data_IF_723365464027
#
_entry.id   IF_723365464027
#
_cell.length_a   1.000
_cell.length_b   1.000
_cell.length_c   1.000
_cell.angle_alpha   90.00
_cell.angle_beta   90.00
_cell.angle_gamma   90.00
#
_symmetry.space_group_name_H-M   'P 1'
#
loop_
_entity.id
_entity.type
_entity.pdbx_description
1 polymer ?
#
# COMPACT_ATOMS: atom_id res chain seq x y z
N UNK A 1 50.33 36.09 -17.72
CA UNK A 1 49.47 36.76 -18.71
C UNK A 1 48.11 35.53 -18.97
N UNK A 2 47.03 35.98 -18.49
CA UNK A 2 45.69 35.11 -18.68
C UNK A 2 45.42 34.85 -20.09
N UNK A 3 45.32 34.20 -20.90
CA UNK A 3 44.92 33.50 -21.97
C UNK A 3 43.13 33.07 -21.55
N UNK A 4 42.37 33.46 -21.99
CA UNK A 4 41.04 33.71 -21.68
C UNK A 4 40.24 32.50 -22.14
N UNK A 5 39.98 31.78 -20.60
CA UNK A 5 38.82 30.82 -20.81
C UNK A 5 37.31 31.45 -21.10
N UNK A 6 36.65 31.37 -22.08
CA UNK A 6 35.37 31.56 -23.03
C UNK A 6 34.99 30.43 -21.87
N UNK A 7 34.33 31.12 -20.96
CA UNK A 7 33.18 30.85 -20.24
C UNK A 7 32.11 30.79 -21.31
N UNK A 8 31.74 29.32 -21.61
CA UNK A 8 30.82 29.42 -23.17
C UNK A 8 29.41 29.99 -22.59
N UNK A 9 28.83 31.24 -22.04
CA UNK A 9 27.49 32.13 -21.44
C UNK A 9 26.40 30.40 -22.30
N UNK A 10 26.09 29.96 -21.77
CA UNK A 10 24.58 29.53 -21.85
C UNK A 10 23.39 30.39 -22.60
N UNK A 11 23.27 30.48 -23.78
CA UNK A 11 22.54 31.42 -24.35
C UNK A 11 21.14 31.13 -23.64
N UNK A 12 20.63 32.04 -22.75
CA UNK A 12 20.16 31.97 -22.06
C UNK A 12 18.37 32.61 -23.41
N UNK A 13 18.12 31.22 -24.11
CA UNK A 13 16.80 31.76 -25.04
C UNK A 13 15.76 32.10 -24.04
N UNK A 14 15.77 33.57 -24.23
CA UNK A 14 14.40 34.39 -23.57
C UNK A 14 12.98 33.24 -24.17
N UNK A 15 12.74 32.83 -22.96
CA UNK A 15 10.85 31.67 -23.27
C UNK A 15 9.80 32.76 -23.50
N UNK A 16 10.18 33.73 -23.03
CA UNK A 16 8.66 34.81 -22.99
C UNK A 16 8.37 34.67 -24.36
N UNK A 17 8.37 34.87 -25.36
CA UNK A 17 8.13 34.82 -27.22
C UNK A 17 6.95 33.29 -26.85
N UNK A 18 7.61 32.26 -26.30
CA UNK A 18 6.46 31.11 -26.54
C UNK A 18 5.13 31.36 -25.59
N UNK A 19 5.66 32.02 -24.59
CA UNK A 19 4.60 32.27 -23.07
C UNK A 19 3.14 32.43 -23.70
N UNK A 20 2.96 33.54 -25.23
CA UNK A 20 1.79 33.39 -25.66
C UNK A 20 0.84 32.86 -26.28
N UNK A 21 1.69 31.84 -27.74
CA UNK A 21 1.47 31.04 -28.01
C UNK A 21 1.16 29.88 -27.07
N UNK A 22 1.38 29.34 -26.02
CA UNK A 22 1.39 28.46 -24.63
C UNK A 22 -0.10 28.55 -24.26
N UNK A 23 -0.07 30.10 -23.66
CA UNK A 23 -1.36 30.10 -23.35
C UNK A 23 -2.70 30.48 -24.02
N UNK A 24 -2.10 30.25 -25.33
CA UNK A 24 -3.41 30.39 -26.14
C UNK A 24 -3.80 28.77 -26.91
N UNK A 25 -2.69 28.35 -26.27
CA UNK A 25 -3.31 26.55 -26.87
C UNK A 25 -3.79 26.42 -25.30
N UNK A 26 -3.28 26.91 -24.17
CA UNK A 26 -4.08 26.37 -22.75
C UNK A 26 -5.20 26.74 -22.44
N UNK A 27 -5.79 28.23 -23.16
CA UNK A 27 -7.31 28.34 -22.79
C UNK A 27 -7.83 27.53 -23.97
N UNK A 28 -7.36 27.77 -25.36
CA UNK A 28 -8.54 27.74 -26.09
C UNK A 28 -8.56 25.86 -26.57
N UNK A 29 -7.82 25.43 -26.52
CA UNK A 29 -7.87 24.29 -26.90
C UNK A 29 -8.99 23.08 -26.40
N UNK A 30 -9.50 22.46 -27.54
CA UNK A 30 -10.56 21.55 -26.35
C UNK A 30 -10.12 20.31 -25.86
N UNK A 31 -8.90 19.91 -26.47
CA UNK A 31 -8.67 18.42 -25.90
C UNK A 31 -7.30 18.74 -24.34
N UNK A 32 -8.05 17.98 -23.20
CA UNK A 32 -7.53 18.16 -22.00
C UNK A 32 -6.13 17.92 -21.65
N UNK A 33 -5.49 16.71 -22.63
CA UNK A 33 -4.29 16.04 -22.35
C UNK A 33 -3.14 17.03 -22.81
N UNK A 34 -3.24 17.83 -24.21
CA UNK A 34 -2.82 19.20 -24.45
C UNK A 34 -2.50 20.22 -24.02
N UNK A 35 -4.00 20.98 -22.98
CA UNK A 35 -4.03 21.54 -22.51
C UNK A 35 -2.63 21.46 -20.95
N UNK A 36 -2.96 19.60 -20.52
CA UNK A 36 -2.29 19.59 -19.45
C UNK A 36 -0.80 19.63 -19.36
N UNK A 37 -0.44 19.21 -20.63
CA UNK A 37 1.70 18.88 -21.69
C UNK A 37 1.80 20.71 -21.60
N UNK A 38 0.73 21.47 -21.88
CA UNK A 38 0.76 22.71 -21.99
C UNK A 38 1.39 23.09 -21.01
N UNK A 39 0.44 23.61 -19.77
CA UNK A 39 0.35 23.77 -18.53
C UNK A 39 1.90 23.43 -17.90
N UNK A 40 2.42 21.99 -17.68
CA UNK A 40 3.44 21.63 -17.24
C UNK A 40 4.90 22.53 -17.95
N UNK A 41 4.13 22.54 -19.34
CA UNK A 41 5.75 22.73 -20.33
C UNK A 41 5.61 24.34 -19.94
N UNK A 42 4.61 25.72 -19.91
CA UNK A 42 4.60 27.07 -18.82
C UNK A 42 5.50 26.84 -17.81
N UNK A 43 4.79 25.95 -16.80
CA UNK A 43 5.64 26.13 -15.61
C UNK A 43 7.09 25.49 -15.27
N UNK A 44 7.39 24.47 -16.31
CA UNK A 44 8.68 23.91 -16.62
C UNK A 44 9.61 24.70 -17.14
N UNK A 45 9.41 25.79 -17.86
CA UNK A 45 10.31 27.35 -18.24
C UNK A 45 10.01 28.42 -17.60
N UNK A 46 9.33 28.21 -16.69
CA UNK A 46 9.35 29.82 -15.75
C UNK A 46 10.10 29.55 -14.54
N UNK A 47 10.96 31.10 -14.68
CA UNK A 47 11.56 31.48 -13.38
C UNK A 47 10.55 31.66 -12.89
N UNK A 48 11.20 31.62 -10.99
CA UNK A 48 10.29 32.29 -9.92
C UNK A 48 9.44 33.48 -10.10
N UNK A 49 10.13 34.45 -10.64
CA UNK A 49 9.85 35.80 -11.00
C UNK A 49 8.84 35.68 -12.15
N UNK A 50 8.86 34.66 -13.58
CA UNK A 50 7.25 34.25 -14.08
C UNK A 50 6.17 33.36 -13.75
N UNK A 51 6.70 32.52 -12.85
CA UNK A 51 5.56 31.83 -11.86
C UNK A 51 4.94 32.79 -10.92
N UNK A 52 5.74 33.88 -10.17
CA UNK A 52 5.33 35.08 -9.61
C UNK A 52 4.32 35.55 -10.29
N UNK A 53 4.75 36.16 -11.25
CA UNK A 53 3.82 37.05 -12.48
C UNK A 53 2.56 36.03 -12.60
N UNK A 54 2.29 34.80 -13.21
CA UNK A 54 1.21 34.14 -13.20
C UNK A 54 0.47 34.17 -12.19
N UNK A 55 0.97 33.74 -10.70
CA UNK A 55 -0.39 33.87 -9.57
C UNK A 55 -0.88 34.90 -9.65
N UNK A 56 0.19 36.40 -9.80
CA UNK A 56 -0.73 37.49 -9.63
C UNK A 56 -1.87 37.58 -10.39
N UNK A 57 -2.17 37.38 -11.67
CA UNK A 57 -2.63 37.23 -13.32
C UNK A 57 -4.04 36.18 -12.19
N UNK A 58 -3.31 35.16 -11.83
CA UNK A 58 -4.92 34.61 -11.61
C UNK A 58 -5.40 35.00 -10.29
N UNK A 59 -4.88 35.31 -9.51
CA UNK A 59 -5.44 36.37 -7.93
C UNK A 59 -6.59 37.42 -8.61
N UNK A 60 -5.81 37.83 -9.74
CA UNK A 60 -6.98 38.84 -10.04
C UNK A 60 -7.77 38.51 -11.29
N UNK A 61 -8.11 37.18 -11.70
CA UNK A 61 -8.76 36.73 -12.66
C UNK A 61 -10.65 36.81 -11.79
N UNK A 62 -11.46 37.12 -12.31
CA UNK A 62 -13.04 36.67 -12.43
C UNK A 62 -13.10 35.44 -12.97
N UNK A 63 -13.48 34.76 -11.84
CA UNK A 63 -13.64 33.60 -12.50
C UNK A 63 -15.40 33.31 -12.58
N UNK A 64 -16.14 34.08 -12.32
CA UNK A 64 -17.65 33.96 -11.75
C UNK A 64 -18.59 33.56 -13.34
N UNK A 65 -18.01 34.04 -14.41
CA UNK A 65 -18.77 34.07 -15.59
C UNK A 65 -17.65 33.64 -17.40
N UNK A 66 -16.56 32.56 -16.30
CA UNK A 66 -15.91 32.28 -17.04
C UNK A 66 -15.82 30.89 -17.47
N UNK A 67 -15.69 30.30 -19.03
CA UNK A 67 -15.84 28.95 -19.72
C UNK A 67 -15.07 27.82 -18.82
N UNK A 68 -15.59 26.68 -18.65
CA UNK A 68 -15.05 25.64 -17.70
C UNK A 68 -13.92 25.41 -18.70
N UNK A 69 -13.20 25.56 -19.20
CA UNK A 69 -12.02 25.07 -20.22
C UNK A 69 -11.13 25.69 -19.55
N UNK A 70 -11.85 27.42 -19.63
CA UNK A 70 -10.41 28.61 -18.76
C UNK A 70 -9.96 28.00 -17.75
N UNK A 71 -11.12 27.70 -17.07
CA UNK A 71 -10.94 27.37 -15.53
C UNK A 71 -10.41 26.15 -15.36
N UNK A 72 -10.54 25.46 -15.85
CA UNK A 72 -9.54 23.86 -16.40
C UNK A 72 -7.95 24.64 -16.34
N UNK A 73 -7.38 25.33 -17.19
CA UNK A 73 -6.21 25.77 -17.55
C UNK A 73 -5.72 26.59 -16.29
N UNK A 74 -6.55 27.53 -15.76
CA UNK A 74 -5.94 27.95 -14.37
C UNK A 74 -5.60 27.14 -13.13
N UNK A 75 -6.90 25.77 -13.23
CA UNK A 75 -6.85 24.95 -12.07
C UNK A 75 -5.28 24.03 -12.26
N UNK A 76 -5.09 23.84 -13.66
CA UNK A 76 -3.85 22.99 -14.34
C UNK A 76 -2.52 23.73 -14.33
N UNK A 77 -2.57 25.15 -14.24
CA UNK A 77 -1.54 26.30 -14.11
C UNK A 77 -0.94 26.05 -12.29
N UNK A 78 -1.74 26.17 -11.54
CA UNK A 78 -1.61 26.36 -10.12
C UNK A 78 -1.25 24.73 -9.23
N UNK A 79 -2.24 23.69 -10.29
CA UNK A 79 -1.50 22.27 -9.84
C UNK A 79 -0.34 21.84 -10.21
N UNK A 80 0.68 22.45 -11.37
CA UNK A 80 1.81 22.21 -12.06
C UNK A 80 2.86 23.08 -10.79
N UNK A 81 2.18 24.50 -10.59
CA UNK A 81 3.07 25.22 -10.04
C UNK A 81 3.29 24.32 -8.51
N UNK A 82 2.07 23.58 -7.94
CA UNK A 82 2.52 23.26 -6.54
C UNK A 82 3.67 21.74 -6.70
N UNK A 83 2.98 21.11 -7.75
CA UNK A 83 4.21 19.89 -8.31
C UNK A 83 5.82 20.34 -7.94
N UNK A 84 6.03 20.94 -8.99
CA UNK A 84 7.41 21.69 -9.51
C UNK A 84 7.88 22.56 -8.56
N UNK A 85 7.45 23.35 -8.05
CA UNK A 85 8.07 24.44 -6.85
C UNK A 85 7.85 24.13 -5.37
N UNK A 86 8.81 23.70 -4.71
CA UNK A 86 8.76 23.48 -3.31
C UNK A 86 8.99 24.87 -2.43
N UNK A 87 8.88 25.96 -2.52
CA UNK A 87 8.88 27.03 -2.15
C UNK A 87 7.95 27.66 -1.62
N UNK A 88 8.02 27.71 -0.14
CA UNK A 88 7.19 28.02 0.96
C UNK A 88 6.55 29.24 0.58
N UNK A 89 6.62 30.41 -0.22
CA UNK A 89 5.95 31.07 -0.37
C UNK A 89 4.89 31.52 -1.79
N UNK A 90 5.46 30.13 -2.71
CA UNK A 90 4.73 30.07 -3.54
C UNK A 90 3.98 29.18 -3.26
N UNK A 91 3.84 27.99 -2.34
CA UNK A 91 2.51 26.92 -1.71
C UNK A 91 1.48 28.25 -1.06
N UNK A 92 2.39 28.72 -0.18
CA UNK A 92 1.40 30.18 0.05
C UNK A 92 0.83 31.39 -0.55
N UNK A 93 1.15 31.56 -1.52
CA UNK A 93 0.01 32.31 -2.61
C UNK A 93 -0.32 31.57 -3.70
N UNK A 94 -0.57 30.21 -4.04
CA UNK A 94 -1.57 29.15 -4.54
C UNK A 94 -2.85 28.80 -3.49
N UNK A 95 -2.13 28.74 -1.59
CA UNK A 95 -3.14 28.46 -0.37
C UNK A 95 -4.48 29.47 -0.52
N UNK A 96 -3.36 30.97 -0.85
CA UNK A 96 -4.31 32.36 -0.37
C UNK A 96 -5.50 32.20 -1.55
N UNK A 97 -5.38 31.96 -2.61
CA UNK A 97 -6.08 32.04 -4.13
C UNK A 97 -7.02 31.11 -3.76
N UNK A 98 -6.72 29.89 -3.19
CA UNK A 98 -7.57 28.63 -2.93
C UNK A 98 -8.46 29.03 -2.01
N UNK A 99 -8.16 29.65 -0.75
CA UNK A 99 -8.83 29.73 0.31
C UNK A 99 -9.74 31.13 -0.32
N UNK A 100 -9.50 32.08 -1.14
CA UNK A 100 -10.58 32.56 -1.35
C UNK A 100 -11.30 32.30 -2.58
N UNK A 101 -11.06 30.92 -3.44
CA UNK A 101 -12.26 30.65 -4.05
C UNK A 101 -13.12 29.27 -3.39
N UNK A 102 -12.68 28.86 -1.78
CA UNK A 102 -13.34 28.54 -0.99
C UNK A 102 -14.51 29.27 -0.65
N UNK A 103 -13.93 30.61 0.08
CA UNK A 103 -14.85 31.42 1.05
C UNK A 103 -15.69 31.77 -0.09
N UNK A 104 -15.60 31.88 -1.65
CA UNK A 104 -16.53 32.68 -2.88
C UNK A 104 -17.98 31.35 -2.85
N UNK A 105 -17.69 30.34 -2.38
CA UNK A 105 -18.51 29.29 -2.89
C UNK A 105 -18.93 28.98 -4.70
N UNK A 106 -17.81 29.54 -5.25
CA UNK A 106 -17.90 29.65 -6.62
C UNK A 106 -17.55 28.37 -7.44
N UNK A 107 -16.41 27.55 -6.62
CA UNK A 107 -15.97 26.25 -7.06
C UNK A 107 -17.59 25.07 -7.37
N UNK A 108 -18.29 25.46 -6.60
CA UNK A 108 -19.62 24.19 -6.12
C UNK A 108 -19.93 23.97 -7.73
N UNK A 109 -20.21 25.48 -8.19
CA UNK A 109 -21.00 25.50 -9.62
C UNK A 109 -20.11 25.06 -10.73
N UNK A 110 -19.10 23.81 -10.71
CA UNK A 110 -17.80 23.97 -11.90
C UNK A 110 -18.05 22.55 -11.76
N UNK A 111 -18.20 22.25 -13.26
CA UNK A 111 -18.25 20.84 -13.91
C UNK A 111 -17.50 19.49 -12.94
N UNK A 112 -17.41 18.46 -12.46
CA UNK A 112 -16.92 17.86 -12.15
C UNK A 112 -15.82 17.35 -12.21
N UNK A 113 -14.55 17.07 -13.56
CA UNK A 113 -12.94 17.97 -13.50
C UNK A 113 -12.89 19.18 -12.99
N UNK A 114 -13.34 19.89 -13.15
CA UNK A 114 -12.89 20.99 -12.50
C UNK A 114 -12.47 20.75 -10.80
N UNK A 115 -13.87 20.29 -10.16
CA UNK A 115 -14.09 20.26 -8.88
C UNK A 115 -12.93 19.10 -8.39
N UNK A 116 -12.77 18.15 -9.01
CA UNK A 116 -12.07 17.77 -8.76
C UNK A 116 -10.25 17.92 -9.04
N UNK A 117 -9.89 18.72 -9.66
CA UNK A 117 -8.44 19.45 -9.36
C UNK A 117 -8.70 20.15 -8.15
N UNK A 118 -9.41 21.09 -8.43
CA UNK A 118 -9.42 21.95 -7.29
C UNK A 118 -9.49 21.09 -5.85
N UNK A 119 -10.18 20.26 -5.87
CA UNK A 119 -10.13 19.30 -4.34
C UNK A 119 -9.16 18.60 -3.66
N UNK A 120 -8.44 18.06 -5.00
CA UNK A 120 -6.84 17.35 -4.71
C UNK A 120 -5.73 18.62 -4.40
N UNK A 121 -5.42 20.10 -5.13
CA UNK A 121 -4.60 20.79 -4.47
C UNK A 121 -5.45 21.28 -2.97
N UNK A 122 -6.45 21.50 -2.90
CA UNK A 122 -7.18 21.62 -1.18
C UNK A 122 -6.56 20.54 -0.58
N UNK A 123 -6.59 19.53 -0.73
CA UNK A 123 -5.78 18.22 0.07
C UNK A 123 -4.68 18.22 0.35
N UNK A 124 -3.78 18.33 -1.06
CA UNK A 124 -2.57 18.70 -0.78
C UNK A 124 -2.09 20.15 0.03
N UNK A 125 -2.79 20.94 0.46
CA UNK A 125 -1.90 21.97 1.06
C UNK A 125 -3.19 22.11 2.50
N UNK A 126 -4.03 20.90 2.72
CA UNK A 126 -4.64 21.09 3.75
C UNK A 126 -5.60 21.63 4.11
N UNK A 127 -6.39 22.00 3.42
CA UNK A 127 -7.36 23.44 3.13
C UNK A 127 -8.66 22.79 3.60
N UNK A 128 -9.55 23.25 4.32
CA UNK A 128 -10.78 23.03 4.64
C UNK A 128 -12.01 23.66 4.15
N UNK A 129 -12.87 22.92 3.81
CA UNK A 129 -13.67 23.23 2.44
C UNK A 129 -15.19 22.72 2.61
N UNK A 130 -16.54 23.31 2.68
CA UNK A 130 -17.55 23.38 2.67
C UNK A 130 -17.87 21.92 2.26
N UNK A 131 -19.22 21.64 2.78
CA UNK A 131 -19.50 20.25 3.12
C UNK A 131 -21.27 20.23 2.27
N UNK A 132 -21.74 20.99 1.70
CA UNK A 132 -22.78 21.44 0.96
C UNK A 132 -22.72 19.94 -0.59
N UNK A 133 -21.74 19.50 -0.94
CA UNK A 133 -21.90 19.16 -2.29
C UNK A 133 -22.78 18.33 -2.61
N UNK A 134 -23.67 18.41 -3.17
CA UNK A 134 -24.44 17.29 -4.17
C UNK A 134 -23.63 16.43 -5.03
N UNK A 135 -23.73 14.63 -4.49
CA UNK A 135 -22.87 13.94 -4.59
C UNK A 135 -23.53 13.18 -5.95
N UNK A 136 -24.58 13.30 -6.34
CA UNK A 136 -25.23 12.30 -7.61
C UNK A 136 -24.48 12.34 -8.56
N UNK A 137 -24.04 14.15 -8.98
CA UNK A 137 -23.55 14.16 -10.22
C UNK A 137 -21.92 14.05 -10.49
N UNK A 138 -21.72 13.39 -9.19
CA UNK A 138 -19.68 13.68 -8.87
C UNK A 138 -19.76 12.24 -9.50
N UNK A 139 -18.62 11.99 -10.11
CA UNK A 139 -18.06 10.89 -10.75
C UNK A 139 -16.56 10.79 -10.22
N UNK A 140 -15.58 11.76 -10.74
CA UNK A 140 -14.34 11.95 -10.17
C UNK A 140 -14.41 12.86 -9.11
N UNK A 141 -14.99 13.38 -8.96
CA UNK A 141 -14.63 14.49 -7.33
C UNK A 141 -15.01 13.05 -6.27
N UNK A 142 -15.69 12.38 -6.23
CA UNK A 142 -15.52 11.01 -5.53
C UNK A 142 -14.04 10.96 -4.31
N UNK A 143 -13.40 11.26 -5.49
CA UNK A 143 -12.00 10.30 -4.64
C UNK A 143 -11.14 12.17 -4.23
N UNK A 144 -10.86 13.00 -4.20
CA UNK A 144 -10.63 13.92 -3.71
C UNK A 144 -11.77 14.01 -2.41
N UNK A 145 -12.75 13.73 -2.26
CA UNK A 145 -13.81 14.22 -1.35
C UNK A 145 -13.66 13.47 -0.04
N UNK A 146 -13.34 11.55 -0.41
CA UNK A 146 -13.22 10.56 0.20
C UNK A 146 -11.68 10.61 1.36
N UNK A 147 -10.82 11.48 0.39
CA UNK A 147 -9.90 11.84 1.40
C UNK A 147 -10.13 13.11 2.53
N UNK A 148 -10.53 14.29 1.92
CA UNK A 148 -11.02 15.05 2.41
C UNK A 148 -11.90 14.71 3.88
N UNK A 149 -12.98 13.85 3.55
CA UNK A 149 -14.08 13.58 4.46
C UNK A 149 -12.99 12.69 5.63
N UNK A 150 -11.80 11.39 5.23
CA UNK A 150 -11.28 11.02 6.07
C UNK A 150 -9.74 11.92 6.92
N UNK A 151 -9.80 12.85 6.37
CA UNK A 151 -8.65 13.81 6.98
C UNK A 151 -9.21 14.43 8.44
N UNK A 152 -10.32 14.87 8.28
CA UNK A 152 -10.93 15.47 9.39
C UNK A 152 -11.97 16.77 8.98
N UNK A 153 -11.96 17.06 7.72
CA UNK A 153 -12.96 18.31 7.50
C UNK A 153 -14.40 17.97 8.58
N UNK A 154 -15.33 19.22 8.47
CA UNK A 154 -16.55 19.36 9.02
C UNK A 154 -17.58 18.90 8.40
N UNK A 155 -17.62 17.65 7.99
CA UNK A 155 -18.48 17.07 6.83
C UNK A 155 -20.25 16.93 7.78
N UNK A 156 -21.56 16.78 6.72
CA UNK A 156 -22.32 16.01 6.83
C UNK A 156 -22.27 14.90 6.60
N UNK A 157 -21.74 13.76 7.41
CA UNK A 157 -21.89 12.40 7.32
C UNK A 157 -22.69 11.77 6.94
N UNK A 158 -23.86 12.47 7.81
CA UNK A 158 -24.55 11.26 7.19
C UNK A 158 -25.62 11.35 5.72
N UNK A 159 -25.65 12.54 5.23
CA UNK A 159 -25.59 12.91 3.54
C UNK A 159 -24.62 12.19 2.99
N UNK A 160 -23.21 12.63 2.65
CA UNK A 160 -22.01 11.76 2.26
C UNK A 160 -22.02 10.24 2.32
N UNK A 161 -22.43 9.79 3.49
CA UNK A 161 -22.77 8.45 4.09
C UNK A 161 -23.45 8.17 3.11
N UNK A 162 -24.66 8.50 2.73
CA UNK A 162 -25.71 7.48 1.94
C UNK A 162 -25.07 7.23 0.71
N UNK A 163 -24.30 8.15 -0.04
CA UNK A 163 -24.12 7.81 -1.18
C UNK A 163 -22.93 6.50 -1.30
N UNK A 164 -23.29 5.44 -1.84
CA UNK A 164 -21.97 3.98 -2.07
C UNK A 164 -21.27 4.37 -2.77
N UNK A 165 -21.23 4.91 -3.97
CA UNK A 165 -20.06 4.83 -4.90
C UNK A 165 -18.96 5.76 -3.68
N UNK A 166 -19.16 6.89 -3.63
CA UNK A 166 -18.49 7.42 -2.46
C UNK A 166 -18.30 6.98 -1.46
N UNK A 167 -18.71 6.13 -0.75
CA UNK A 167 -18.37 4.89 0.41
C UNK A 167 -17.03 3.96 -0.36
N UNK A 168 -17.85 3.27 -1.45
CA UNK A 168 -16.47 2.84 -2.01
C UNK A 168 -15.02 3.38 -2.58
N UNK A 169 -14.78 4.74 -2.32
CA UNK A 169 -14.10 5.70 -3.26
C UNK A 169 -12.67 5.47 -1.36
N UNK A 170 -13.96 6.12 -0.24
CA UNK A 170 -13.51 6.02 0.89
C UNK A 170 -12.77 4.83 1.60
N UNK A 171 -13.61 3.60 1.33
CA UNK A 171 -12.87 2.68 1.35
C UNK A 171 -11.38 1.93 0.98
N UNK A 172 -10.99 2.50 -0.34
CA UNK A 172 -10.51 2.70 -1.07
C UNK A 172 -9.29 3.37 -0.80
N UNK A 173 -9.70 4.93 0.02
CA UNK A 173 -8.34 5.49 0.68
C UNK A 173 -7.49 4.60 1.97
N UNK A 174 -8.52 4.33 2.53
CA UNK A 174 -8.70 3.53 3.96
C UNK A 174 -7.43 2.56 3.64
N UNK A 175 -7.53 1.79 2.72
CA UNK A 175 -7.07 0.32 2.42
C UNK A 175 -5.39 1.14 1.87
N UNK A 176 -5.27 2.40 0.93
CA UNK A 176 -3.95 2.77 0.61
C UNK A 176 -3.52 3.56 1.86
N UNK A 177 -4.08 4.65 2.83
CA UNK A 177 -3.42 5.16 3.73
C UNK A 177 -3.46 5.39 5.28
N UNK A 178 -3.63 3.57 5.71
CA UNK A 178 -3.79 2.93 7.12
C UNK A 178 -3.29 4.09 8.31
N UNK A 179 -2.13 4.54 7.64
CA UNK A 179 -1.60 5.38 9.23
C UNK A 179 -2.34 6.53 9.35
N UNK A 180 -2.72 7.22 8.38
CA UNK A 180 -3.14 8.89 8.72
C UNK A 180 -4.88 9.13 8.59
N UNK A 181 -5.78 8.10 8.90
CA UNK A 181 -7.08 8.28 8.80
C UNK A 181 -7.71 8.45 9.94
N UNK A 182 -7.87 10.21 10.37
CA UNK A 182 -8.92 10.21 11.60
C UNK A 182 -10.62 9.78 11.72
N UNK A 183 -11.07 9.44 10.74
CA UNK A 183 -12.57 9.56 10.98
C UNK A 183 -12.93 8.38 10.30
N UNK A 184 -12.79 7.12 10.84
CA UNK A 184 -13.76 5.99 9.93
C UNK A 184 -15.16 5.44 10.63
N UNK A 185 -15.43 5.96 11.51
CA UNK A 185 -16.81 5.47 12.80
C UNK A 185 -17.55 5.89 11.67
N UNK A 186 -17.87 6.88 10.89
CA UNK A 186 -19.23 6.60 10.06
C UNK A 186 -19.45 5.87 9.19
N UNK A 187 -18.37 5.56 8.72
CA UNK A 187 -18.09 4.68 7.33
C UNK A 187 -18.56 3.28 7.59
N UNK A 188 -18.00 3.17 9.20
CA UNK A 188 -18.61 1.23 9.52
C UNK A 188 -19.93 0.75 10.02
N UNK A 189 -20.99 1.79 10.20
CA UNK A 189 -22.48 1.41 10.18
C UNK A 189 -23.01 1.29 8.61
N UNK A 190 -22.21 1.49 7.28
CA UNK A 190 -22.64 0.90 6.37
C UNK A 190 -21.79 -0.19 6.16
N UNK A 191 -20.73 -0.92 6.53
CA UNK A 191 -19.79 -1.57 6.35
C UNK A 191 -20.50 -2.76 5.87
N UNK A 192 -21.50 -3.38 6.77
CA UNK A 192 -21.79 -4.84 6.61
C UNK A 192 -22.68 -5.10 5.50
N UNK A 193 -23.45 -3.97 4.96
CA UNK A 193 -24.29 -3.46 4.10
C UNK A 193 -23.98 -3.69 2.60
N UNK A 194 -22.81 -2.34 2.80
CA UNK A 194 -21.83 -2.66 1.87
C UNK A 194 -21.50 -4.06 1.36
N UNK A 195 -20.33 -4.68 2.10
CA UNK A 195 -20.28 -6.11 2.27
C UNK A 195 -21.25 -7.11 1.00
N UNK A 196 -22.18 -6.91 1.52
CA UNK A 196 -23.49 -7.89 1.23
C UNK A 196 -24.00 -7.32 -0.30
N UNK A 197 -23.43 -6.12 -0.59
CA UNK A 197 -24.52 -5.64 -1.89
C UNK A 197 -23.03 -5.03 -2.84
N UNK A 198 -21.88 -5.98 -2.69
CA UNK A 198 -20.91 -5.51 -3.46
C UNK A 198 -20.93 -5.79 -4.87
N UNK A 199 -21.27 -5.04 -6.12
CA UNK A 199 -21.05 -5.94 -7.12
C UNK A 199 -19.73 -6.47 -7.47
N UNK A 200 -18.19 -6.22 -7.14
CA UNK A 200 -17.42 -6.59 -7.67
C UNK A 200 -16.03 -7.11 -6.52
N UNK A 201 -15.58 -8.68 -6.80
CA UNK A 201 -14.87 -9.36 -5.53
C UNK A 201 -13.63 -7.77 -5.41
N UNK A 202 -13.16 -6.83 -6.03
CA UNK A 202 -12.28 -5.72 -5.93
C UNK A 202 -12.93 -4.70 -4.53
N UNK A 203 -14.36 -4.38 -4.38
CA UNK A 203 -14.66 -3.97 -4.10
C UNK A 203 -15.34 -4.56 -2.40
N UNK A 204 -15.56 -5.45 -2.71
CA UNK A 204 -15.42 -6.55 -1.14
C UNK A 204 -13.96 -6.93 -1.21
N UNK A 205 -13.00 -6.73 -1.28
CA UNK A 205 -11.07 -7.01 -0.98
C UNK A 205 -10.89 -5.62 -0.07
N UNK A 206 -11.45 -4.28 -0.20
CA UNK A 206 -11.36 -3.34 0.35
C UNK A 206 -12.54 -3.15 1.59
N UNK A 207 -13.60 -3.50 1.16
CA UNK A 207 -14.27 -3.64 2.50
C UNK A 207 -13.77 -4.62 3.31
N UNK A 208 -13.12 -5.65 3.30
CA UNK A 208 -12.69 -7.07 4.00
C UNK A 208 -11.67 -6.33 5.01
N UNK A 209 -10.75 -5.47 4.08
CA UNK A 209 -9.36 -4.83 5.05
C UNK A 209 -10.12 -3.93 6.02
N UNK A 210 -11.17 -3.15 5.75
CA UNK A 210 -11.36 -2.15 6.75
C UNK A 210 -11.90 -2.65 7.78
N UNK A 211 -13.00 -3.67 7.35
CA UNK A 211 -13.39 -4.10 8.59
C UNK A 211 -12.10 -4.73 9.58
N UNK A 212 -11.24 -6.09 8.72
CA UNK A 212 -9.85 -5.95 9.68
C UNK A 212 -9.19 -5.25 10.35
N UNK A 213 -9.00 -3.92 10.27
CA UNK A 213 -8.77 -2.57 10.40
C UNK A 213 -9.37 -2.30 12.04
N UNK A 214 -10.71 -2.21 11.84
CA UNK A 214 -11.85 -2.10 12.68
C UNK A 214 -12.12 -2.98 13.51
N UNK A 215 -11.83 -3.81 13.75
CA UNK A 215 -12.05 -5.57 14.28
C UNK A 215 -13.08 -5.51 15.27
N UNK A 216 -12.08 -4.53 16.53
CA UNK A 216 -12.29 -4.16 17.51
C UNK A 216 -13.44 -2.92 17.87
N UNK A 217 -14.01 -2.66 16.84
CA UNK A 217 -15.24 -1.51 17.06
C UNK A 217 -16.30 -2.54 16.55
N UNK A 218 -16.25 -3.34 16.40
CA UNK A 218 -17.75 -4.07 15.98
C UNK A 218 -18.11 -5.21 17.89
N UNK A 219 -19.40 -5.13 17.54
CA UNK A 219 -19.68 -5.53 18.22
C UNK A 219 -19.56 -7.29 17.92
N UNK A 220 -19.77 -7.92 18.96
CA UNK A 220 -19.95 -9.71 19.07
C UNK A 220 -20.86 -10.13 18.15
N UNK A 221 -22.10 -9.20 17.79
CA UNK A 221 -23.29 -9.90 17.03
C UNK A 221 -22.94 -9.76 15.70
N UNK A 222 -22.19 -8.51 15.40
CA UNK A 222 -21.97 -7.91 14.10
C UNK A 222 -20.49 -8.92 13.55
N UNK A 223 -19.93 -8.98 14.48
CA UNK A 223 -18.64 -9.81 14.26
C UNK A 223 -19.17 -11.53 13.90
N UNK A 224 -20.02 -11.88 14.03
CA UNK A 224 -20.72 -13.08 13.87
C UNK A 224 -21.11 -12.64 13.06
N UNK A 225 -22.40 -11.98 12.20
CA UNK A 225 -22.64 -11.68 10.94
C UNK A 225 -21.84 -11.38 10.54
N UNK A 226 -20.92 -10.90 10.11
CA UNK A 226 -19.10 -10.95 9.51
C UNK A 226 -19.13 -12.04 9.03
N UNK A 227 -18.92 -12.71 9.72
CA UNK A 227 -18.26 -14.42 9.55
C UNK A 227 -18.90 -15.30 8.94
N UNK A 228 -20.32 -15.01 8.93
CA UNK A 228 -21.06 -15.97 8.75
C UNK A 228 -21.41 -15.76 7.11
N UNK A 229 -21.17 -14.09 6.76
CA UNK A 229 -21.71 -13.82 5.67
C UNK A 229 -20.46 -14.33 4.63
N UNK A 230 -18.98 -14.05 5.34
CA UNK A 230 -17.97 -14.21 4.61
C UNK A 230 -17.54 -15.57 4.47
N UNK A 231 -17.77 -16.48 5.46
CA UNK A 231 -17.87 -18.01 5.17
C UNK A 231 -18.99 -17.89 4.20
N UNK A 232 -19.78 -18.21 4.10
CA UNK A 232 -21.46 -18.66 2.99
C UNK A 232 -20.70 -17.80 1.43
N UNK A 233 -19.94 -16.73 1.37
CA UNK A 233 -19.10 -16.24 -0.12
C UNK A 233 -17.66 -16.99 -0.18
N UNK A 234 -17.12 -17.64 0.60
CA UNK A 234 -15.63 -17.54 0.69
C UNK A 234 -15.23 -18.41 -0.88
N UNK A 235 -16.07 -19.51 -1.08
CA UNK A 235 -16.16 -20.53 -2.29
C UNK A 235 -16.83 -20.00 -3.19
N UNK A 236 -17.20 -18.79 -3.28
CA UNK A 236 -17.65 -18.06 -4.64
C UNK A 236 -16.65 -17.22 -5.17
N UNK A 237 -15.69 -16.96 -4.28
CA UNK A 237 -14.71 -15.77 -4.72
C UNK A 237 -13.50 -16.58 -5.13
N UNK A 238 -12.91 -15.50 -6.50
CA UNK A 238 -11.65 -16.23 -7.75
C UNK A 238 -10.81 -15.43 -6.88
N UNK A 239 -10.68 -14.18 -6.76
CA UNK A 239 -9.42 -13.24 -6.26
C UNK A 239 -8.79 -13.68 -5.26
N UNK A 240 -7.33 -14.28 -5.75
CA UNK A 240 -6.68 -14.49 -4.28
C UNK A 240 -6.62 -13.44 -3.09
N UNK A 241 -6.26 -12.32 -3.16
CA UNK A 241 -6.17 -11.41 -2.62
C UNK A 241 -7.35 -11.46 -1.79
N UNK A 242 -8.63 -11.23 -2.51
CA UNK A 242 -9.93 -11.45 -1.82
C UNK A 242 -9.89 -12.28 -0.79
N UNK A 243 -9.90 -13.73 -1.35
CA UNK A 243 -10.13 -14.91 -0.67
C UNK A 243 -9.04 -15.17 0.45
N UNK A 244 -7.61 -14.34 0.90
CA UNK A 244 -6.44 -14.10 1.68
C UNK A 244 -7.53 -12.94 2.90
N UNK A 245 -7.58 -12.07 2.34
CA UNK A 245 -8.13 -10.89 3.39
C UNK A 245 -9.24 -11.63 3.94
N UNK A 246 -10.39 -12.33 3.34
CA UNK A 246 -11.63 -12.99 4.03
C UNK A 246 -11.06 -13.67 5.10
N UNK A 247 -10.15 -15.26 4.71
CA UNK A 247 -9.20 -15.44 5.91
C UNK A 247 -8.39 -15.05 6.55
N UNK A 248 -8.09 -13.71 6.55
CA UNK A 248 -7.65 -13.06 7.48
C UNK A 248 -8.00 -12.43 8.22
N UNK A 249 -9.62 -12.26 8.14
CA UNK A 249 -10.46 -11.73 8.75
C UNK A 249 -11.37 -12.77 9.47
N UNK A 250 -11.70 -14.11 9.23
CA UNK A 250 -12.18 -14.94 9.85
C UNK A 250 -11.21 -15.46 10.81
N UNK A 251 -9.97 -15.70 10.52
CA UNK A 251 -8.97 -15.91 11.76
C UNK A 251 -8.83 -14.85 13.08
N UNK A 252 -9.48 -13.79 12.29
CA UNK A 252 -9.04 -13.05 13.66
C UNK A 252 -10.72 -12.45 14.22
N UNK A 253 -11.86 -12.80 13.96
CA UNK A 253 -12.98 -12.88 14.07
C UNK A 253 -13.29 -13.82 14.99
N UNK A 254 -12.98 -15.40 14.75
CA UNK A 254 -13.47 -16.47 15.42
C UNK A 254 -12.42 -17.00 16.82
N UNK A 255 -10.85 -15.85 16.90
CA UNK A 255 -9.99 -15.96 17.99
C UNK A 255 -10.05 -17.57 18.08
N UNK A 256 -10.22 -18.63 17.24
CA UNK A 256 -9.79 -20.10 16.94
C UNK A 256 -8.24 -20.30 17.65
N UNK A 257 -8.12 -21.35 18.67
CA UNK A 257 -6.97 -21.93 18.92
C UNK A 257 -6.10 -22.53 18.29
N UNK A 258 -6.92 -23.00 17.44
CA UNK A 258 -6.14 -24.05 16.42
C UNK A 258 -6.86 -23.87 14.52
N UNK A 259 -5.89 -23.92 13.77
CA UNK A 259 -6.62 -24.07 12.33
C UNK A 259 -7.10 -25.46 12.05
N UNK A 260 -7.43 -24.96 11.09
CA UNK A 260 -8.40 -26.23 10.71
C UNK A 260 -7.63 -26.89 9.47
N UNK A 261 -8.01 -28.28 9.28
CA UNK A 261 -7.01 -28.75 7.83
C UNK A 261 -7.14 -27.64 6.70
N UNK A 262 -8.52 -27.56 6.35
CA UNK A 262 -8.70 -26.58 5.10
C UNK A 262 -7.79 -25.64 5.08
N UNK A 263 -7.71 -24.65 6.51
CA UNK A 263 -7.10 -23.32 6.64
C UNK A 263 -5.42 -23.50 6.19
N UNK A 264 -4.78 -24.59 6.93
CA UNK A 264 -3.65 -25.33 6.48
C UNK A 264 -3.12 -25.62 5.52
N UNK A 265 -4.48 -26.42 4.83
CA UNK A 265 -3.61 -26.30 2.71
C UNK A 265 -3.63 -25.41 2.34
N UNK A 266 -4.75 -24.01 2.56
CA UNK A 266 -4.70 -23.08 1.82
C UNK A 266 -3.21 -22.10 2.20
N UNK A 267 -2.72 -22.11 3.53
CA UNK A 267 -1.72 -21.23 3.90
C UNK A 267 -0.44 -22.12 2.78
N UNK A 268 -0.10 -23.26 2.60
CA UNK A 268 0.56 -24.04 1.97
C UNK A 268 0.61 -24.08 0.52
N UNK A 269 -0.94 -23.61 0.22
CA UNK A 269 -1.01 -23.17 -1.61
C UNK A 269 -0.67 -21.61 -1.59
N UNK A 270 -1.09 -20.66 -0.43
CA UNK A 270 -0.23 -19.30 -0.89
C UNK A 270 0.83 -19.47 -1.21
N UNK A 271 1.71 -20.05 -0.78
CA UNK A 271 3.23 -19.95 -1.55
C UNK A 271 3.64 -20.27 -2.66
N UNK A 272 2.74 -20.91 -3.98
CA UNK A 272 2.38 -20.85 -5.15
C UNK A 272 1.67 -19.55 -6.05
N UNK A 273 1.01 -18.88 -4.86
CA UNK A 273 0.25 -17.80 -5.85
C UNK A 273 1.37 -16.52 -5.85
N UNK A 274 1.42 -16.02 -6.86
CA UNK A 274 2.09 -15.05 -7.74
C UNK A 274 1.73 -13.64 -6.48
N UNK A 275 0.65 -13.34 -5.91
CA UNK A 275 0.36 -12.04 -5.36
C UNK A 275 1.35 -12.05 -3.90
N UNK A 276 2.20 -11.22 -4.06
CA UNK A 276 2.79 -10.63 -2.70
C UNK A 276 2.34 -11.02 -1.15
N UNK A 277 0.35 -10.01 -1.56
CA UNK A 277 0.11 -9.81 -0.27
C UNK A 277 -0.92 -10.89 0.41
N UNK A 278 -1.36 -11.77 -0.81
CA UNK A 278 -1.46 -13.44 -0.32
C UNK A 278 -1.13 -13.98 0.79
N UNK A 279 0.26 -14.02 -0.05
CA UNK A 279 1.69 -14.81 0.84
C UNK A 279 1.59 -14.03 2.38
N UNK A 280 1.71 -12.93 2.61
CA UNK A 280 1.61 -11.74 3.66
C UNK A 280 0.96 -11.96 4.39
N UNK A 281 -0.60 -11.95 4.27
CA UNK A 281 -1.71 -12.86 4.59
C UNK A 281 -1.64 -13.77 5.17
N UNK A 282 -0.89 -14.93 4.50
CA UNK A 282 -0.91 -17.06 5.34
C UNK A 282 0.01 -16.39 5.87
N UNK A 283 1.22 -15.92 5.72
CA UNK A 283 2.22 -15.62 7.21
C UNK A 283 1.74 -14.82 8.37
N UNK A 284 0.64 -14.01 8.38
CA UNK A 284 0.16 -12.78 9.12
C UNK A 284 -1.03 -13.76 9.69
N UNK A 285 -1.51 -14.94 9.38
CA UNK A 285 -2.73 -15.79 9.67
C UNK A 285 -2.01 -16.78 10.14
N UNK A 286 -0.75 -17.50 9.78
CA UNK A 286 -0.06 -18.82 10.80
C UNK A 286 0.53 -17.63 12.00
N UNK A 287 0.95 -16.75 12.57
CA UNK A 287 1.55 -16.21 13.23
C UNK A 287 1.07 -16.14 14.06
N UNK A 288 -0.48 -15.24 14.12
CA UNK A 288 -1.46 -15.50 14.88
C UNK A 288 -1.79 -16.77 15.56
N UNK A 289 -2.78 -17.87 14.83
CA UNK A 289 -2.57 -19.28 15.12
C UNK A 289 -1.16 -19.82 16.36
N UNK A 290 0.03 -19.45 15.77
CA UNK A 290 1.32 -19.91 16.94
C UNK A 290 1.32 -19.12 17.95
N UNK A 291 0.70 -17.44 18.09
CA UNK A 291 0.54 -16.91 18.88
C UNK A 291 -0.58 -16.88 19.92
N UNK A 292 -1.82 -18.02 19.47
CA UNK A 292 -2.72 -18.02 20.75
C UNK A 292 -2.47 -19.11 20.96
N UNK A 293 -1.65 -20.11 20.18
CA UNK A 293 -1.14 -21.92 20.92
C UNK A 293 -0.22 -22.34 19.69
N UNK A 294 0.53 -22.76 20.73
CA UNK A 294 1.64 -23.43 19.70
C UNK A 294 0.89 -24.83 18.83
N UNK A 295 0.79 -24.61 17.44
CA UNK A 295 0.14 -26.05 17.06
C UNK A 295 1.53 -26.36 16.37
N UNK A 296 2.04 -27.31 15.89
CA UNK A 296 3.21 -27.98 14.78
C UNK A 296 2.94 -27.75 13.90
N UNK A 297 1.56 -28.17 13.69
CA UNK A 297 0.68 -28.12 11.88
C UNK A 297 0.77 -27.52 11.23
N UNK A 298 0.87 -25.72 12.04
CA UNK A 298 0.71 -24.42 11.57
C UNK A 298 2.47 -23.85 11.16
N UNK A 299 2.91 -24.84 11.91
CA UNK A 299 4.66 -23.80 11.92
C UNK A 299 4.85 -25.47 10.51
N UNK A 300 4.76 -26.26 10.43
CA UNK A 300 4.73 -27.34 9.42
C UNK A 300 5.01 -26.51 8.14
N UNK A 301 3.45 -25.90 7.72
CA UNK A 301 3.21 -25.36 6.58
C UNK A 301 3.45 -24.22 6.27
N UNK A 302 3.83 -23.35 7.45
CA UNK A 302 4.74 -22.24 7.10
C UNK A 302 6.77 -22.21 6.88
N UNK A 303 7.20 -23.43 7.18
CA UNK A 303 8.10 -23.61 7.28
C UNK A 303 8.56 -23.56 5.56
N UNK A 304 7.37 -23.66 4.70
CA UNK A 304 7.61 -23.70 3.43
C UNK A 304 8.29 -22.24 2.58
N UNK A 305 7.24 -21.23 3.50
CA UNK A 305 7.46 -19.49 2.53
C UNK A 305 9.01 -19.36 3.32
N UNK A 306 9.76 -20.34 3.79
CA UNK A 306 11.68 -19.67 4.05
C UNK A 306 12.39 -20.04 2.57
N UNK A 307 11.33 -20.78 1.28
CA UNK A 307 11.87 -20.88 0.65
C UNK A 307 11.08 -20.61 -0.34
N UNK A 308 10.60 -19.09 -0.45
CA UNK A 308 9.91 -18.39 -1.22
C UNK A 308 10.81 -17.94 -2.19
N UNK A 309 10.03 -17.49 -3.74
CA UNK A 309 11.11 -16.71 -4.72
C UNK A 309 11.44 -15.56 -4.07
N UNK A 310 10.15 -14.76 -3.47
CA UNK A 310 10.54 -13.36 -2.88
C UNK A 310 11.50 -13.08 -1.56
N UNK A 311 12.50 -12.22 -1.79
CA UNK A 311 13.04 -12.51 -0.44
C UNK A 311 12.86 -12.14 0.49
N UNK A 312 11.42 -10.88 0.64
CA UNK A 312 10.81 -10.23 1.25
C UNK A 312 10.23 -11.05 2.28
N UNK A 313 9.56 -12.32 1.40
CA UNK A 313 8.20 -13.50 2.11
C UNK A 313 9.06 -14.21 2.90
N UNK A 314 10.38 -14.55 2.45
CA UNK A 314 11.38 -15.63 3.38
C UNK A 314 12.13 -14.33 4.40
N UNK A 315 12.38 -13.26 4.93
CA UNK A 315 12.32 -12.75 5.51
C UNK A 315 11.86 -12.28 6.56
N UNK A 316 10.48 -12.05 6.09
CA UNK A 316 9.12 -12.42 6.99
C UNK A 316 8.75 -13.64 7.70
N UNK A 317 9.06 -14.69 6.74
CA UNK A 317 8.98 -16.00 7.49
C UNK A 317 9.75 -16.29 8.45
N UNK A 318 10.94 -16.07 8.24
CA UNK A 318 12.11 -15.90 9.39
C UNK A 318 12.14 -15.02 10.52
N UNK A 319 11.70 -13.91 10.35
CA UNK A 319 11.33 -13.20 11.43
C UNK A 319 10.30 -13.26 12.14
N UNK A 320 9.34 -14.11 11.97
CA UNK A 320 7.95 -15.27 12.73
C UNK A 320 8.62 -16.41 12.90
N UNK A 321 9.40 -16.85 12.68
CA UNK A 321 9.50 -18.10 12.81
C UNK A 321 10.90 -18.80 13.67
N UNK A 322 11.83 -17.50 14.06
CA UNK A 322 12.97 -17.75 14.64
C UNK A 322 12.96 -17.89 15.71
N UNK A 323 11.97 -16.76 16.74
CA UNK A 323 11.79 -17.31 17.90
C UNK A 323 11.21 -18.02 18.35
N UNK A 324 10.55 -19.20 17.86
CA UNK A 324 9.73 -20.84 17.82
C UNK A 324 11.74 -21.54 17.92
N UNK A 325 12.46 -21.15 17.71
CA UNK A 325 13.41 -22.22 17.51
C UNK A 325 14.53 -21.38 18.69
N UNK A 326 14.68 -20.22 18.83
CA UNK A 326 15.62 -19.68 19.67
C UNK A 326 15.43 -19.06 20.61
N UNK A 327 13.95 -19.19 20.83
CA UNK A 327 13.17 -18.74 22.39
C UNK A 327 13.84 -17.24 22.48
N UNK A 328 14.03 -16.18 21.62
CA UNK A 328 14.55 -14.87 21.58
C UNK A 328 13.72 -14.21 20.59
N UNK A 329 13.84 -12.77 20.66
CA UNK A 329 13.51 -12.31 19.56
C UNK A 329 14.35 -12.18 18.66
N UNK A 330 15.22 -12.77 18.63
CA UNK A 330 16.81 -12.64 17.75
C UNK A 330 15.68 -13.45 16.01
N UNK A 331 16.14 -12.81 14.63
CA UNK A 331 16.31 -13.57 14.18
C UNK A 331 17.30 -13.73 12.99
N UNK A 332 17.21 -14.78 13.02
CA UNK A 332 17.83 -15.98 12.13
C UNK A 332 17.89 -15.52 10.52
N UNK A 333 18.86 -15.97 9.67
CA UNK A 333 18.76 -15.61 8.20
C UNK A 333 17.89 -16.96 7.72
N UNK A 334 16.96 -16.88 6.61
CA UNK A 334 16.10 -17.39 6.28
C UNK A 334 16.33 -18.98 6.03
N UNK A 335 17.66 -19.01 5.73
CA UNK A 335 18.11 -20.11 4.61
C UNK A 335 18.51 -21.25 5.86
N UNK A 336 19.19 -20.65 7.15
CA UNK A 336 19.28 -20.91 8.49
C UNK A 336 17.84 -21.27 8.99
N UNK A 337 16.97 -20.81 9.11
CA UNK A 337 15.96 -20.64 10.08
C UNK A 337 15.43 -22.26 9.53
N UNK A 338 15.26 -22.05 8.12
CA UNK A 338 14.39 -23.55 7.38
C UNK A 338 15.04 -24.80 7.88
N UNK A 339 16.70 -25.11 7.60
CA UNK A 339 17.38 -26.16 8.01
C UNK A 339 17.27 -26.76 9.55
N UNK A 340 17.56 -25.39 10.46
CA UNK A 340 16.67 -26.00 11.89
C UNK A 340 15.83 -26.40 12.12
N UNK A 341 14.31 -25.39 11.53
CA UNK A 341 13.31 -25.75 11.67
C UNK A 341 13.10 -27.55 10.91
N UNK A 342 13.76 -28.13 9.76
CA UNK A 342 13.70 -29.22 9.57
C UNK A 342 13.98 -30.21 9.99
N UNK A 343 15.05 -29.99 11.16
CA UNK A 343 15.77 -31.31 12.15
C UNK A 343 15.38 -30.45 12.97
N UNK A 344 14.63 -29.82 13.59
CA UNK A 344 13.86 -30.33 15.05
C UNK A 344 12.04 -29.74 15.06
N UNK A 345 11.65 -29.91 13.68
CA UNK A 345 10.01 -29.83 13.48
C UNK A 345 9.58 -30.86 12.85
N UNK A 346 10.11 -31.34 11.95
CA UNK A 346 10.30 -32.38 11.38
C UNK A 346 11.03 -33.82 11.36
N UNK A 347 11.36 -34.34 12.23
CA UNK A 347 12.50 -35.40 12.47
C UNK A 347 12.47 -36.71 11.91
N UNK A 348 11.57 -37.08 10.70
CA UNK A 348 11.39 -38.05 9.93
C UNK A 348 11.56 -37.93 8.64
N UNK A 349 12.96 -38.65 8.79
CA UNK A 349 13.36 -38.79 7.09
C UNK A 349 12.64 -40.33 7.07
N UNK A 350 11.07 -40.38 6.51
CA UNK A 350 11.34 -41.42 5.24
C UNK A 350 9.74 -41.04 4.22
N UNK A 351 8.77 -39.96 5.10
CA UNK A 351 7.75 -40.14 4.08
C UNK A 351 7.77 -38.88 3.35
N UNK A 352 8.84 -37.67 2.76
CA UNK A 352 8.69 -36.84 1.83
C UNK A 352 9.64 -36.81 0.25
N UNK A 353 10.11 -37.66 0.81
CA UNK A 353 11.28 -38.04 -0.49
C UNK A 353 10.73 -38.46 -1.50
N UNK A 354 9.13 -39.06 -1.76
CA UNK A 354 8.64 -39.50 -2.43
C UNK A 354 7.42 -38.92 -3.22
N UNK A 355 7.53 -37.72 -3.02
CA UNK A 355 6.40 -36.63 -3.62
C UNK A 355 7.33 -35.15 -3.99
N UNK A 356 8.79 -35.37 -4.11
CA UNK A 356 9.44 -34.25 -4.11
C UNK A 356 10.13 -34.17 -5.72
N UNK A 357 9.91 -35.13 -6.07
CA UNK A 357 10.39 -35.85 -7.77
C UNK A 357 9.84 -35.99 -8.79
N UNK A 358 8.28 -35.29 -8.75
CA UNK A 358 7.52 -35.82 -9.65
C UNK A 358 6.61 -34.79 -9.38
N UNK A 359 6.74 -33.30 -9.91
CA UNK A 359 5.96 -32.59 -10.59
C UNK A 359 6.62 -31.63 -11.53
N UNK A 360 7.31 -31.57 -12.83
CA UNK A 360 7.61 -30.82 -13.54
C UNK A 360 8.34 -29.22 -13.30
N UNK A 361 9.55 -29.32 -14.14
CA UNK A 361 10.38 -28.86 -14.69
C UNK A 361 10.25 -27.21 -14.58
N UNK A 362 10.96 -26.84 -13.35
CA UNK A 362 11.70 -25.40 -12.72
C UNK A 362 13.36 -25.49 -13.28
N UNK A 363 13.75 -24.79 -13.94
CA UNK A 363 15.11 -24.62 -14.11
C UNK A 363 16.27 -23.96 -13.64
N UNK A 364 16.08 -24.50 -12.10
CA UNK A 364 17.47 -24.44 -11.27
C UNK A 364 17.64 -25.91 -10.49
N UNK A 365 18.52 -26.56 -10.90
CA UNK A 365 19.02 -27.56 -10.64
C UNK A 365 19.79 -27.84 -9.14
N UNK A 366 18.93 -27.23 -8.06
CA UNK A 366 20.16 -27.48 -6.66
C UNK A 366 19.57 -28.96 -6.29
N UNK A 367 19.69 -30.14 -6.75
CA UNK A 367 20.37 -31.22 -6.69
C UNK A 367 21.44 -30.90 -5.84
N UNK A 368 20.88 -31.10 -4.34
CA UNK A 368 21.84 -31.24 -3.62
C UNK A 368 22.61 -32.62 -3.62
N UNK A 369 23.88 -33.21 -4.33
CA UNK A 369 24.44 -34.30 -4.11
C UNK A 369 24.90 -33.75 -2.83
N UNK A 370 24.58 -34.99 -2.13
CA UNK A 370 25.49 -35.04 -0.85
C UNK A 370 26.78 -35.37 -0.79
N UNK A 371 27.64 -33.81 -0.86
CA UNK A 371 29.39 -33.89 -0.52
C UNK A 371 29.12 -33.69 0.83
N UNK A 372 30.32 -34.40 1.41
CA UNK A 372 30.61 -34.34 3.06
C UNK A 372 30.53 -33.46 3.25
N UNK A 373 30.63 -31.96 3.38
CA UNK A 373 30.54 -30.48 3.75
C UNK A 373 29.15 -29.83 3.33
N UNK A 374 28.39 -30.10 4.52
CA UNK A 374 26.80 -29.04 4.22
C UNK A 374 27.07 -27.61 4.18
N UNK A 375 27.89 -26.91 2.94
CA UNK A 375 27.75 -25.48 3.20
C UNK A 375 26.80 -24.54 3.72
N UNK A 376 26.90 -23.58 4.16
CA UNK A 376 25.93 -22.46 3.93
C UNK A 376 26.29 -20.92 3.01
N UNK A 377 25.57 -21.01 1.89
CA UNK A 377 25.88 -20.11 1.01
C UNK A 377 25.12 -18.47 1.46
N UNK A 378 25.92 -17.29 1.02
CA UNK A 378 25.77 -15.97 1.32
C UNK A 378 24.29 -15.50 0.82
N UNK A 379 23.23 -15.47 1.78
CA UNK A 379 22.20 -14.92 1.48
C UNK A 379 22.15 -13.64 1.99
N UNK A 380 22.91 -13.23 2.15
CA UNK A 380 22.76 -11.47 2.30
C UNK A 380 23.59 -10.91 1.12
N UNK A 381 24.07 -11.13 0.09
CA UNK A 381 23.90 -10.44 -1.26
C UNK A 381 22.47 -10.00 -1.86
N UNK A 382 22.50 -8.93 -2.47
CA UNK A 382 21.14 -8.68 -2.99
C UNK A 382 21.01 -8.01 -4.07
N UNK A 383 22.37 -9.58 -4.82
CA UNK A 383 22.92 -9.79 -6.24
C UNK A 383 22.73 -11.31 -6.27
N UNK A 384 22.20 -12.06 -7.35
CA UNK A 384 22.04 -13.14 -7.58
C UNK A 384 23.49 -13.54 -7.76
N UNK A 385 24.02 -13.10 -8.92
CA UNK A 385 25.81 -13.22 -9.16
C UNK A 385 26.87 -13.35 -8.08
N UNK A 386 26.41 -12.67 -6.69
CA UNK A 386 26.97 -12.68 -5.92
C UNK A 386 26.67 -13.70 -5.03
N UNK A 387 26.22 -14.72 -5.19
CA UNK A 387 26.05 -16.08 -4.27
C UNK A 387 27.40 -17.26 -4.52
N UNK A 388 28.45 -16.76 -4.51
CA UNK A 388 29.68 -17.32 -4.68
C UNK A 388 30.89 -17.54 -3.23
N UNK A 389 30.27 -16.28 -2.31
CA UNK A 389 30.62 -16.36 -1.23
C UNK A 389 30.40 -17.03 -0.16
N UNK A 390 31.35 -18.14 0.10
CA UNK A 390 31.67 -19.16 1.21
C UNK A 390 31.17 -18.23 2.67
N UNK A 391 30.10 -18.64 3.01
CA UNK A 391 30.35 -18.08 4.60
C UNK A 391 30.51 -19.07 5.79
N UNK A 392 30.61 -20.21 5.60
CA UNK A 392 30.98 -21.36 6.80
C UNK A 392 30.18 -22.71 6.55
N UNK A 393 30.94 -23.68 7.43
CA UNK A 393 30.04 -24.84 7.85
C UNK A 393 28.63 -24.90 8.62
N UNK A 394 27.61 -25.49 8.10
CA UNK A 394 26.57 -25.50 8.70
C UNK A 394 26.94 -26.15 10.12
N UNK A 395 27.33 -27.11 11.01
CA UNK A 395 28.00 -27.61 11.62
C UNK A 395 28.56 -26.64 13.29
N UNK A 396 29.10 -25.94 12.32
CA UNK A 396 29.52 -24.60 12.70
C UNK A 396 28.67 -23.54 13.57
N UNK A 397 27.75 -23.46 12.83
CA UNK A 397 26.42 -22.33 13.10
C UNK A 397 25.60 -23.34 13.89
N UNK A 398 25.27 -24.47 13.51
CA UNK A 398 24.52 -25.06 14.50
C UNK A 398 25.11 -24.94 16.23
N UNK A 399 26.08 -25.69 16.09
CA UNK A 399 27.13 -25.32 17.09
C UNK A 399 26.75 -24.25 18.22
N UNK A 400 27.44 -22.98 17.64
CA UNK A 400 26.99 -21.91 18.01
C UNK A 400 25.71 -21.69 18.89
N UNK A 401 24.74 -22.13 17.83
CA UNK A 401 23.37 -22.18 18.19
C UNK A 401 22.76 -22.90 19.41
N UNK A 402 23.62 -23.80 19.49
CA UNK A 402 23.23 -24.53 20.46
C UNK A 402 23.91 -24.25 21.70
N UNK A 403 24.79 -23.80 21.55
CA UNK A 403 25.59 -22.64 22.70
C UNK A 403 24.82 -22.05 23.31
N UNK A 404 23.82 -20.76 21.99
CA UNK A 404 23.53 -19.45 22.51
C UNK A 404 21.95 -20.27 23.61
N UNK A 405 21.40 -21.71 22.84
CA UNK A 405 20.24 -21.81 23.77
C UNK A 405 20.39 -22.43 25.07
N UNK A 406 22.01 -23.12 25.18
CA UNK A 406 22.57 -23.52 26.43
C UNK A 406 22.47 -22.29 27.56
N UNK A 407 23.71 -21.16 26.99
CA UNK A 407 23.43 -20.16 28.04
C UNK A 407 22.58 -19.31 28.52
N UNK A 408 21.23 -19.82 27.74
CA UNK A 408 20.01 -18.80 27.95
C UNK A 408 19.34 -19.86 29.22
N UNK A 409 19.25 -20.96 29.23
CA UNK A 409 19.14 -21.67 30.06
C UNK A 409 19.75 -21.94 31.14
N UNK A 410 21.12 -21.51 31.21
CA UNK A 410 21.93 -21.16 32.98
C UNK A 410 21.35 -19.89 33.42
N UNK A 411 20.89 -18.93 32.68
CA UNK A 411 20.77 -17.62 33.22
C UNK A 411 19.36 -17.69 33.82
N UNK A 412 18.71 -18.40 33.60
CA UNK A 412 16.70 -18.94 34.15
C UNK A 412 17.09 -19.33 35.10
N UNK A 413 18.38 -20.54 35.09
CA UNK A 413 18.30 -21.42 36.45
C UNK A 413 19.14 -20.66 37.66
N UNK A 414 19.59 -19.63 37.71
CA UNK A 414 20.00 -18.93 38.86
C UNK A 414 19.58 -17.59 39.17
N UNK A 415 18.17 -17.74 39.01
CA UNK A 415 17.13 -16.66 39.20
C UNK A 415 16.36 -17.62 40.27
#
# INVERSE_FOLDING_TARGET
>A
MNEGSSSKAVRSFPLAPFIPALLRILLWCRAEKLRLFTAATVISISSLKDISFILDWISKCDLKNVRANHIHAVLSLMSFVLKINNYGEVKERVRKILMDLIRTGLWLKWCDLNKYVFLLMCNDLHLEFTTSIDTNDLVLTKRPLAEAVLLGGNFDYVNLGSDYELRLEIYRYIQKSAENVKNVKFILDYVIDDLKNCVTERDASRILDVIYLNKESFSDTDRKAIAEYVLLRLGNWKMPNTISLARRLLAFLFNKVTASTEELKWIEQCTYVEEKLSKEIALQVGAHYLKQGFDKRVLTHMIVFLQDDDLHIRELASTILSPFLLKTDRVLNPAVCYRLMRETVLPSEDEMTKKEVRHTEMPFNWVIRRSSKETLYDACSSNPYAETGYFGDYNEVKVMINDLLQSDNREQANT
#
